data_IF_300206810137
#
_entry.id   IF_300206810137
#
_cell.length_a   1.000
_cell.length_b   1.000
_cell.length_c   1.000
_cell.angle_alpha   90.00
_cell.angle_beta   90.00
_cell.angle_gamma   90.00
#
_symmetry.space_group_name_H-M   'P 1'
#
loop_
_entity.id
_entity.type
_entity.pdbx_description
1 polymer ?
#
# COMPACT_ATOMS: atom_id res chain seq x y z
N UNK A 1 -13.78 13.29 8.34
CA UNK A 1 -14.34 13.65 6.85
C UNK A 1 -13.36 12.49 6.24
N UNK A 2 -13.42 11.81 5.51
CA UNK A 2 -12.95 11.08 5.13
C UNK A 2 -12.24 11.86 3.40
N UNK A 3 -10.41 11.97 3.00
CA UNK A 3 -10.35 12.37 2.17
C UNK A 3 -10.64 11.72 1.08
N UNK A 4 -11.15 12.58 -0.07
CA UNK A 4 -11.37 12.30 -1.00
C UNK A 4 -10.56 11.06 -1.86
N UNK A 5 -10.73 9.89 -2.33
CA UNK A 5 -9.61 9.20 -2.90
C UNK A 5 -8.64 10.58 -4.22
N UNK A 6 -7.54 10.68 -4.10
CA UNK A 6 -7.01 11.38 -5.05
C UNK A 6 -7.51 10.63 -6.58
N UNK A 7 -7.88 11.56 -7.20
CA UNK A 7 -7.94 11.17 -9.15
C UNK A 7 -6.68 11.00 -9.55
N UNK A 8 -5.96 10.09 -9.04
CA UNK A 8 -4.39 9.85 -9.37
C UNK A 8 -4.74 9.47 -11.09
N UNK A 9 -5.03 10.47 -12.00
CA UNK A 9 -4.52 10.29 -13.61
C UNK A 9 -3.38 9.09 -13.67
N UNK A 10 -2.56 9.03 -13.01
CA UNK A 10 -1.22 8.62 -13.24
C UNK A 10 -0.70 6.84 -12.44
N UNK A 11 -1.06 5.89 -13.47
CA UNK A 11 -1.20 4.75 -12.60
C UNK A 11 0.36 4.04 -12.06
N UNK A 12 1.81 5.25 -12.60
CA UNK A 12 2.72 4.99 -11.88
C UNK A 12 3.09 5.98 -11.28
N UNK A 13 4.19 5.89 -10.23
CA UNK A 13 5.34 7.20 -10.14
C UNK A 13 5.94 7.30 -11.93
N UNK A 14 6.14 8.82 -12.04
CA UNK A 14 6.98 9.13 -12.56
C UNK A 14 9.00 8.85 -12.34
N UNK A 15 9.08 8.68 -13.84
CA UNK A 15 10.95 7.94 -13.58
C UNK A 15 10.90 6.53 -11.93
N UNK A 16 10.02 5.81 -12.00
CA UNK A 16 10.10 4.75 -11.27
C UNK A 16 11.06 4.10 -11.94
N UNK A 17 11.50 3.40 -12.34
CA UNK A 17 12.49 2.60 -13.07
C UNK A 17 13.76 3.10 -13.18
N UNK A 18 14.14 4.34 -13.04
CA UNK A 18 15.27 5.03 -12.51
C UNK A 18 15.82 4.60 -10.98
N UNK A 19 14.98 4.40 -9.98
CA UNK A 19 15.15 4.37 -8.84
C UNK A 19 15.83 2.45 -8.37
N UNK A 20 15.41 1.96 -9.75
CA UNK A 20 15.65 0.42 -9.44
C UNK A 20 17.49 0.39 -9.80
N UNK A 21 17.96 -1.01 -9.12
CA UNK A 21 19.17 -1.30 -8.75
C UNK A 21 20.10 -1.51 -10.68
N UNK A 22 18.79 -2.15 -10.87
CA UNK A 22 19.28 -2.81 -12.15
C UNK A 22 18.34 -2.84 -13.12
N UNK A 23 18.15 -1.57 -13.97
CA UNK A 23 16.81 -1.27 -14.45
C UNK A 23 16.56 -1.72 -15.95
N UNK A 24 17.73 -3.01 -16.12
CA UNK A 24 17.61 -3.16 -17.63
C UNK A 24 17.33 -5.36 -17.33
N UNK A 25 17.23 -5.10 -16.30
CA UNK A 25 17.02 -6.32 -15.35
C UNK A 25 16.04 -6.32 -13.91
N UNK A 26 15.21 -5.61 -14.01
CA UNK A 26 14.38 -5.12 -12.95
C UNK A 26 14.10 -5.93 -11.75
N UNK A 27 14.03 -7.39 -11.91
CA UNK A 27 13.73 -8.38 -11.04
C UNK A 27 15.54 -9.00 -10.68
N UNK A 28 16.34 -8.17 -11.04
CA UNK A 28 17.40 -8.63 -10.14
C UNK A 28 17.71 -7.44 -9.06
N UNK A 29 18.14 -7.49 -7.84
CA UNK A 29 18.10 -6.46 -6.27
C UNK A 29 19.89 -5.85 -6.63
N UNK A 30 19.73 -5.30 -5.74
CA UNK A 30 21.44 -4.82 -5.38
C UNK A 30 22.37 -5.75 -5.06
N UNK A 31 23.56 -5.77 -5.81
CA UNK A 31 24.11 -6.69 -5.53
C UNK A 31 24.80 -6.85 -4.17
N UNK A 32 24.57 -5.77 -3.14
CA UNK A 32 24.55 -5.96 -1.40
C UNK A 32 23.44 -6.23 -0.99
N UNK A 33 22.21 -6.73 -1.01
CA UNK A 33 21.23 -7.15 -0.88
C UNK A 33 21.71 -8.52 -1.41
N UNK A 34 21.81 -8.89 -2.48
CA UNK A 34 21.66 -10.29 -3.30
C UNK A 34 22.75 -10.90 -2.24
N UNK A 35 23.96 -10.25 -1.95
CA UNK A 35 25.10 -11.12 -1.41
C UNK A 35 24.41 -11.09 0.78
N UNK A 36 23.41 -10.20 1.30
CA UNK A 36 23.13 -10.86 2.15
C UNK A 36 22.44 -12.20 2.08
N UNK A 37 21.33 -12.06 1.08
CA UNK A 37 20.36 -13.31 0.43
C UNK A 37 21.08 -14.64 0.20
N UNK A 38 22.13 -14.56 0.08
CA UNK A 38 23.33 -15.41 -0.41
C UNK A 38 23.79 -15.82 0.93
N UNK A 39 24.08 -14.93 1.91
CA UNK A 39 24.80 -15.50 3.22
C UNK A 39 23.37 -15.99 4.49
N UNK A 40 22.05 -16.21 3.60
CA UNK A 40 21.35 -16.44 4.31
C UNK A 40 21.14 -17.72 4.23
N UNK A 41 21.36 -18.82 5.59
CA UNK A 41 20.88 -20.12 5.49
C UNK A 41 19.86 -20.45 5.32
N UNK A 42 19.64 -21.86 4.28
CA UNK A 42 18.54 -22.00 4.03
C UNK A 42 18.23 -23.64 3.71
N UNK A 43 17.46 -24.22 4.34
CA UNK A 43 17.16 -25.96 4.06
C UNK A 43 16.07 -25.91 2.95
N UNK A 44 15.52 -24.59 2.59
CA UNK A 44 14.22 -24.44 1.30
C UNK A 44 14.45 -23.89 0.12
N UNK A 45 14.14 -24.36 -0.91
CA UNK A 45 14.38 -24.40 -2.20
C UNK A 45 14.02 -22.37 -2.77
N UNK A 46 14.21 -21.43 -1.23
CA UNK A 46 14.15 -20.44 -1.90
C UNK A 46 14.84 -19.41 -0.19
N UNK A 47 15.03 -18.52 -0.40
CA UNK A 47 15.89 -17.75 0.91
C UNK A 47 15.22 -16.36 0.81
N UNK A 48 14.67 -15.76 1.97
CA UNK A 48 14.25 -14.96 2.27
C UNK A 48 15.71 -13.90 3.44
N UNK A 49 15.31 -12.56 2.82
CA UNK A 49 16.42 -11.37 3.33
C UNK A 49 15.39 -10.32 3.50
N UNK A 50 15.68 -9.47 4.94
CA UNK A 50 15.11 -8.56 4.75
C UNK A 50 15.79 -7.33 4.57
N UNK A 51 14.92 -6.20 4.02
CA UNK A 51 15.52 -5.50 3.13
C UNK A 51 15.71 -3.89 3.90
N UNK A 52 16.72 -3.27 4.09
CA UNK A 52 16.81 -2.48 5.04
C UNK A 52 16.82 -1.47 4.09
N UNK A 53 16.77 -0.15 4.57
CA UNK A 53 16.46 1.22 4.42
C UNK A 53 18.13 1.98 3.52
N UNK A 54 19.06 1.31 3.97
CA UNK A 54 20.57 1.37 3.32
C UNK A 54 20.47 0.60 1.46
N UNK A 55 19.28 -0.37 1.75
CA UNK A 55 19.78 -1.20 0.53
C UNK A 55 18.92 0.00 -0.98
N UNK A 56 19.87 0.02 -2.02
CA UNK A 56 18.92 0.77 -3.36
C UNK A 56 17.77 0.22 -3.54
N UNK A 57 17.44 -0.96 -2.96
CA UNK A 57 15.73 -1.70 -3.68
C UNK A 57 14.75 -0.78 -2.84
N UNK A 58 14.89 -0.42 -1.82
CA UNK A 58 14.03 0.18 -0.66
C UNK A 58 13.51 1.39 -1.07
N UNK A 59 14.24 2.30 -2.14
CA UNK A 59 13.76 3.32 -2.13
C UNK A 59 12.83 3.39 -3.36
N UNK A 60 12.19 2.66 -4.30
CA UNK A 60 11.84 2.03 -5.38
C UNK A 60 10.75 1.33 -4.88
N UNK A 61 10.79 0.38 -3.78
CA UNK A 61 9.42 0.08 -3.18
C UNK A 61 8.61 0.86 -2.26
N UNK A 62 9.47 1.89 -1.35
CA UNK A 62 8.86 2.56 -0.88
C UNK A 62 8.18 3.91 -1.66
N UNK A 63 8.82 4.45 -2.77
CA UNK A 63 7.93 5.92 -3.89
C UNK A 63 6.99 4.55 -4.41
N UNK A 64 6.94 3.57 -4.59
CA UNK A 64 5.95 2.79 -5.36
C UNK A 64 4.72 2.81 -4.45
N UNK A 65 5.25 1.93 -3.26
CA UNK A 65 3.87 2.13 -1.93
C UNK A 65 3.69 3.46 -1.74
N UNK A 66 4.00 4.25 -1.79
CA UNK A 66 3.62 5.84 -1.25
C UNK A 66 2.90 6.76 -2.31
N UNK A 67 2.86 6.01 -3.43
CA UNK A 67 1.84 6.57 -4.27
C UNK A 67 0.37 6.61 -4.69
N UNK A 68 0.50 5.10 -3.51
CA UNK A 68 -1.20 4.64 -4.12
C UNK A 68 -0.82 3.84 -2.75
N UNK A 69 -0.75 4.31 -1.34
CA UNK A 69 -0.78 4.08 0.05
C UNK A 69 -1.40 3.90 0.21
N UNK A 70 -2.17 2.70 1.01
CA UNK A 70 -3.44 2.51 1.93
C UNK A 70 -3.70 3.43 3.04
N UNK A 71 -5.15 4.26 3.27
CA UNK A 71 -5.13 4.54 4.36
C UNK A 71 -4.80 4.00 5.97
N UNK A 72 -4.15 4.51 6.70
CA UNK A 72 -4.02 4.47 7.95
C UNK A 72 -2.53 2.99 7.89
N UNK A 73 -1.89 2.36 7.20
CA UNK A 73 -1.04 1.68 6.75
C UNK A 73 0.56 2.13 6.59
N UNK A 74 1.68 1.77 7.03
CA UNK A 74 2.65 1.94 6.73
C UNK A 74 3.49 0.90 6.46
N UNK A 75 4.60 1.35 5.81
CA UNK A 75 5.52 -0.19 5.55
C UNK A 75 5.78 -0.28 7.11
N UNK A 76 5.59 -1.73 7.51
CA UNK A 76 6.26 -2.33 8.94
C UNK A 76 7.38 -2.90 8.66
N UNK A 77 7.59 -4.03 7.45
CA UNK A 77 8.77 -4.87 6.76
C UNK A 77 8.91 -4.76 5.36
N UNK A 78 9.80 -4.82 4.70
CA UNK A 78 9.91 -5.51 3.58
C UNK A 78 11.24 -6.77 3.86
N UNK A 79 10.38 -8.24 3.20
CA UNK A 79 11.78 -8.87 2.61
C UNK A 79 11.32 -9.72 1.33
N UNK A 80 12.87 -9.62 1.06
CA UNK A 80 12.94 -9.84 -0.23
C UNK A 80 12.98 -11.50 -0.18
N UNK A 81 12.12 -11.92 -1.49
CA UNK A 81 12.24 -13.23 -1.95
C UNK A 81 13.49 -13.64 -2.77
N UNK A 82 13.79 -14.63 -2.79
CA UNK A 82 14.84 -15.31 -4.00
C UNK A 82 14.71 -16.48 -4.20
N UNK A 83 14.52 -16.93 -5.10
CA UNK A 83 14.39 -18.60 -5.55
C UNK A 83 14.74 -18.82 -6.88
N UNK A 84 16.04 -18.86 -7.11
CA UNK A 84 16.61 -19.28 -8.20
C UNK A 84 15.76 -20.12 -9.58
N UNK A 85 15.64 -20.78 -9.27
CA UNK A 85 14.66 -21.72 -10.37
C UNK A 85 13.21 -20.73 -10.42
N UNK A 86 12.44 -19.88 -9.98
CA UNK A 86 11.70 -19.60 -10.27
C UNK A 86 12.17 -18.60 -10.99
N UNK A 87 13.26 -17.56 -10.81
CA UNK A 87 13.91 -16.36 -11.43
C UNK A 87 14.38 -17.40 -12.77
N UNK A 88 14.79 -18.56 -13.12
CA UNK A 88 15.20 -19.12 -14.29
C UNK A 88 13.37 -19.04 -15.13
N UNK A 89 12.91 -19.66 -14.74
CA UNK A 89 11.54 -20.37 -15.16
C UNK A 89 11.16 -18.74 -15.67
N UNK A 90 10.71 -17.62 -15.01
CA UNK A 90 10.51 -16.66 -15.68
C UNK A 90 11.13 -16.00 -16.34
N UNK A 91 12.32 -15.98 -16.80
CA UNK A 91 13.45 -15.55 -17.54
C UNK A 91 13.07 -16.20 -18.79
N UNK A 92 12.73 -17.62 -18.95
CA UNK A 92 13.09 -18.62 -19.72
C UNK A 92 11.07 -18.23 -20.23
N UNK A 93 10.08 -17.73 -19.48
CA UNK A 93 9.19 -17.47 -19.85
C UNK A 93 8.97 -15.95 -20.50
N UNK A 94 9.82 -15.38 -20.24
CA UNK A 94 10.00 -13.89 -21.11
C UNK A 94 10.59 -14.06 -22.58
N UNK A 95 11.51 -15.27 -22.92
CA UNK A 95 11.73 -15.44 -24.08
C UNK A 95 10.79 -15.87 -24.97
N UNK A 96 10.30 -17.18 -24.36
CA UNK A 96 9.24 -17.55 -24.96
C UNK A 96 8.19 -16.70 -25.80
N UNK A 97 7.86 -15.62 -24.75
CA UNK A 97 7.00 -14.99 -25.15
C UNK A 97 7.45 -13.45 -26.30
N UNK A 98 8.65 -13.26 -26.02
CA UNK A 98 9.19 -12.68 -27.47
C UNK A 98 9.59 -13.40 -28.62
N UNK A 99 9.58 -14.59 -28.70
CA UNK A 99 9.07 -15.67 -29.88
C UNK A 99 7.96 -15.35 -29.98
N UNK A 100 7.14 -15.84 -29.41
CA UNK A 100 5.54 -15.85 -29.50
C UNK A 100 5.36 -14.43 -30.37
N UNK A 101 5.70 -12.91 -29.82
CA UNK A 101 5.65 -12.17 -30.86
C UNK A 101 5.73 -11.66 -31.72
N UNK A 102 6.99 -13.01 -32.11
CA UNK A 102 7.83 -12.76 -33.70
C UNK A 102 7.15 -13.80 -34.38
N UNK A 103 6.09 -14.54 -34.38
CA UNK A 103 5.28 -15.21 -35.00
C UNK A 103 3.98 -14.72 -35.51
N UNK A 104 3.29 -14.34 -36.26
CA UNK A 104 2.35 -13.66 -36.69
C UNK A 104 1.02 -14.43 -36.09
N UNK A 105 1.04 -15.76 -35.86
CA UNK A 105 -0.06 -16.66 -35.46
C UNK A 105 -0.32 -16.54 -34.18
N UNK A 106 0.49 -16.09 -33.00
CA UNK A 106 0.43 -15.20 -31.90
C UNK A 106 -0.16 -14.13 -31.77
N UNK A 107 -0.26 -13.31 -32.72
CA UNK A 107 -0.04 -11.92 -32.59
C UNK A 107 -2.12 -11.72 -31.81
N UNK A 108 -1.77 -10.52 -31.33
CA UNK A 108 -2.88 -10.37 -30.50
C UNK A 108 -3.95 -9.59 -32.07
N UNK A 109 -5.20 -10.01 -31.52
CA UNK A 109 -6.39 -9.21 -32.76
C UNK A 109 -6.73 -8.20 -32.48
N UNK A 110 -6.41 -7.53 -31.68
CA UNK A 110 -6.83 -6.06 -31.18
C UNK A 110 -7.86 -5.23 -31.81
N UNK A 111 -7.01 -5.06 -33.03
CA UNK A 111 -8.08 -4.45 -34.11
C UNK A 111 -9.28 -4.43 -34.65
N UNK A 112 -9.54 -5.74 -34.21
CA UNK A 112 -10.74 -6.75 -34.77
C UNK A 112 -11.78 -6.97 -33.38
N UNK A 113 -11.44 -6.43 -32.19
CA UNK A 113 -11.90 -6.45 -30.83
C UNK A 113 -13.14 -5.17 -30.89
N UNK A 114 -14.17 -5.10 -30.49
CA UNK A 114 -15.17 -4.25 -30.31
C UNK A 114 -15.40 -4.18 -28.54
N UNK A 115 -16.02 -3.08 -28.42
CA UNK A 115 -15.82 -1.81 -29.00
C UNK A 115 -14.87 -1.31 -28.97
N UNK A 116 -13.56 -0.38 -30.13
CA UNK A 116 -12.63 -0.19 -30.86
C UNK A 116 -12.19 0.95 -29.91
N UNK A 117 -12.80 1.98 -29.26
CA UNK A 117 -12.39 3.28 -29.06
C UNK A 117 -12.16 2.71 -27.28
N UNK A 118 -12.72 2.11 -26.59
CA UNK A 118 -12.63 1.64 -25.51
C UNK A 118 -11.99 0.80 -25.22
N UNK A 119 -11.37 0.05 -25.79
CA UNK A 119 -9.97 -0.81 -26.03
C UNK A 119 -8.66 0.00 -26.43
N UNK A 120 -8.87 0.82 -27.49
CA UNK A 120 -7.47 1.84 -27.87
C UNK A 120 -7.38 2.74 -26.58
N UNK A 121 -8.19 2.84 -26.08
CA UNK A 121 -8.17 3.33 -24.54
C UNK A 121 -7.36 3.13 -23.57
N UNK A 122 -8.03 2.13 -23.43
CA UNK A 122 -7.76 1.15 -22.47
C UNK A 122 -5.93 0.49 -22.55
N UNK A 123 -5.63 0.17 -24.23
CA UNK A 123 -4.77 -0.13 -24.58
C UNK A 123 -3.43 0.92 -24.41
N UNK A 124 -3.73 2.17 -24.48
CA UNK A 124 -3.02 3.76 -24.44
C UNK A 124 -2.27 3.70 -23.11
N UNK A 125 -3.50 3.66 -22.11
CA UNK A 125 -3.74 3.59 -20.57
C UNK A 125 -2.84 2.41 -20.25
N UNK A 126 -2.10 1.14 -20.43
CA UNK A 126 -1.50 0.19 -20.44
C UNK A 126 0.06 0.63 -21.11
N UNK A 127 -0.30 1.13 -22.17
CA UNK A 127 1.35 1.38 -23.13
C UNK A 127 2.10 2.13 -22.41
N UNK A 128 1.47 3.46 -21.95
CA UNK A 128 1.95 4.66 -20.50
C UNK A 128 2.55 3.55 -19.56
N UNK A 129 1.74 2.62 -18.75
CA UNK A 129 2.37 2.14 -17.71
C UNK A 129 3.81 1.06 -18.18
N UNK A 130 3.80 0.05 -19.73
CA UNK A 130 4.86 -0.82 -19.93
C UNK A 130 5.82 -0.10 -20.15
N UNK A 131 5.56 1.03 -21.26
CA UNK A 131 7.00 1.67 -21.78
C UNK A 131 7.52 2.24 -20.41
N UNK A 132 7.65 2.76 -19.02
CA UNK A 132 8.64 3.09 -18.00
C UNK A 132 9.46 1.82 -17.78
N UNK A 133 9.03 0.52 -17.94
CA UNK A 133 9.75 -0.52 -17.46
C UNK A 133 10.28 -1.79 -18.69
N UNK A 134 9.96 -1.36 -19.86
CA UNK A 134 10.55 -1.96 -21.09
C UNK A 134 11.26 -1.31 -22.05
N UNK A 135 12.30 -1.73 -22.72
CA UNK A 135 12.70 -3.21 -22.88
C UNK A 135 13.38 -3.53 -21.84
N UNK A 136 13.60 -4.86 -21.44
CA UNK A 136 14.34 -5.60 -20.70
C UNK A 136 15.48 -6.65 -21.09
N UNK A 137 15.99 -6.90 -20.88
CA UNK A 137 17.24 -8.08 -20.65
C UNK A 137 17.10 -9.40 -20.09
N UNK A 138 17.37 -10.10 -20.70
CA UNK A 138 17.53 -11.53 -19.87
C UNK A 138 18.97 -12.38 -20.16
N UNK A 139 19.44 -13.17 -19.48
CA UNK A 139 20.73 -13.29 -19.47
C UNK A 139 20.35 -14.88 -20.72
N UNK A 140 21.59 -14.39 -21.42
CA UNK A 140 21.70 -15.83 -22.65
C UNK A 140 22.40 -17.05 -21.93
N UNK A 141 22.10 -18.04 -22.41
CA UNK A 141 22.96 -19.46 -22.50
C UNK A 141 24.12 -19.60 -23.17
N UNK A 142 23.87 -19.48 -24.38
CA UNK A 142 24.72 -19.33 -24.98
C UNK A 142 25.70 -17.96 -25.72
N UNK A 143 25.12 -16.99 -25.50
CA UNK A 143 25.73 -15.53 -25.78
C UNK A 143 26.78 -15.01 -24.12
N UNK A 144 27.89 -14.33 -24.69
CA UNK A 144 28.35 -13.34 -23.58
C UNK A 144 27.32 -12.31 -23.53
N UNK A 145 26.77 -11.99 -24.04
CA UNK A 145 25.69 -10.53 -24.31
C UNK A 145 24.25 -10.85 -23.67
N UNK A 146 23.61 -10.60 -22.97
CA UNK A 146 22.41 -10.46 -22.56
C UNK A 146 21.40 -10.42 -24.19
N UNK A 147 20.19 -11.39 -24.27
CA UNK A 147 19.30 -11.06 -24.83
C UNK A 147 18.07 -9.92 -24.43
N UNK A 148 18.10 -8.86 -25.48
CA UNK A 148 16.95 -7.89 -25.64
C UNK A 148 15.36 -8.20 -25.30
N UNK A 149 14.95 -8.02 -24.97
CA UNK A 149 13.28 -8.50 -24.76
C UNK A 149 12.67 -7.11 -24.88
N UNK A 150 12.38 -6.57 -25.99
CA UNK A 150 11.83 -5.00 -26.76
C UNK A 150 10.28 -5.65 -26.61
N UNK A 151 9.70 -6.63 -27.27
CA UNK A 151 8.26 -6.77 -27.27
C UNK A 151 7.67 -7.40 -26.21
N UNK A 152 8.03 -8.07 -25.23
CA UNK A 152 7.56 -8.68 -24.10
C UNK A 152 7.46 -7.66 -23.29
N UNK A 153 6.32 -7.23 -22.29
CA UNK A 153 6.25 -6.18 -21.33
C UNK A 153 6.30 -7.01 -20.11
N UNK A 154 6.93 -6.11 -18.90
CA UNK A 154 7.29 -6.37 -17.81
C UNK A 154 7.25 -5.16 -16.35
N UNK A 155 5.82 -5.79 -15.61
CA UNK A 155 5.69 -4.45 -14.85
C UNK A 155 6.01 -4.89 -13.58
N UNK A 156 6.34 -3.96 -12.29
CA UNK A 156 6.18 -4.30 -10.87
C UNK A 156 4.60 -4.30 -10.60
N UNK A 157 3.79 -5.58 -10.77
CA UNK A 157 2.67 -5.08 -9.64
C UNK A 157 2.23 -5.67 -8.57
N UNK A 158 1.27 -5.61 -7.53
CA UNK A 158 0.92 -5.55 -6.07
C UNK A 158 -0.25 -7.11 -6.23
N UNK A 159 0.09 -7.97 -5.33
CA UNK A 159 -1.02 -8.31 -4.76
C UNK A 159 -1.61 -8.52 -3.26
N UNK A 160 -1.96 -8.92 -3.08
CA UNK A 160 -2.58 -8.81 -1.86
C UNK A 160 -3.17 -10.16 -1.53
N UNK A 161 -3.04 -10.36 -0.14
CA UNK A 161 -3.42 -11.79 0.02
C UNK A 161 -2.93 -12.20 1.60
N UNK A 162 -3.23 -13.48 2.30
CA UNK A 162 -3.08 -13.58 3.85
C UNK A 162 -1.61 -14.05 4.22
N UNK A 163 -1.10 -13.91 4.98
CA UNK A 163 0.28 -14.70 5.19
C UNK A 163 0.48 -15.93 4.99
N UNK A 164 -0.17 -16.42 5.60
CA UNK A 164 -0.17 -17.94 4.62
C UNK A 164 -0.10 -18.49 3.20
N UNK A 165 -1.20 -17.66 2.93
CA UNK A 165 -0.73 -17.81 0.72
C UNK A 165 0.63 -17.11 0.41
N UNK A 166 1.11 -15.84 1.10
CA UNK A 166 2.19 -15.38 0.72
C UNK A 166 3.86 -16.15 0.99
N UNK A 167 3.34 -16.95 2.37
CA UNK A 167 4.65 -18.14 2.32
C UNK A 167 4.63 -19.41 1.04
N UNK A 168 3.14 -19.30 0.96
CA UNK A 168 3.23 -20.86 0.14
C UNK A 168 4.19 -20.15 -1.34
N UNK A 169 3.78 -18.82 -1.63
CA UNK A 169 3.93 -18.07 -2.84
C UNK A 169 5.76 -17.95 -2.84
N UNK A 170 6.12 -17.84 -1.76
CA UNK A 170 8.06 -17.82 -1.53
C UNK A 170 7.82 -19.51 -2.13
N UNK A 171 8.02 -20.36 -1.38
CA UNK A 171 8.15 -21.58 -1.76
C UNK A 171 7.86 -22.36 -3.12
N UNK A 172 6.76 -22.48 -3.43
CA UNK A 172 6.18 -23.06 -4.93
C UNK A 172 5.60 -21.69 -5.65
N UNK A 173 6.14 -20.83 -5.90
CA UNK A 173 5.41 -19.46 -6.36
C UNK A 173 4.16 -19.43 -7.08
N UNK A 174 3.93 -18.48 -7.39
CA UNK A 174 2.16 -18.56 -7.89
C UNK A 174 1.82 -19.75 -8.42
N UNK A 175 0.92 -20.18 -8.25
CA UNK A 175 -0.03 -21.99 -8.33
C UNK A 175 -1.57 -20.82 -8.85
N UNK A 176 -2.41 -22.04 -9.67
CA UNK A 176 -3.77 -22.24 -10.24
C UNK A 176 -4.29 -22.91 -9.35
N UNK A 177 -5.36 -22.76 -8.67
CA UNK A 177 -6.49 -23.89 -7.70
C UNK A 177 -7.53 -23.96 -8.60
N UNK A 178 -7.65 -25.07 -8.65
CA UNK A 178 -8.75 -25.86 -9.61
C UNK A 178 -10.63 -25.27 -9.52
N UNK A 179 -11.05 -24.20 -10.43
CA UNK A 179 -12.44 -23.93 -9.58
C UNK A 179 -13.70 -24.83 -9.51
N UNK A 180 -13.16 -26.20 -9.99
CA UNK A 180 -14.54 -27.12 -9.58
C UNK A 180 -15.27 -27.05 -9.05
N UNK A 181 -14.81 -26.92 -7.83
CA UNK A 181 -16.28 -26.39 -6.66
C UNK A 181 -17.07 -25.74 -6.74
N UNK A 182 -17.03 -24.36 -7.98
CA UNK A 182 -17.89 -23.58 -8.65
C UNK A 182 -18.99 -24.33 -9.26
N UNK A 183 -18.68 -25.36 -9.74
CA UNK A 183 -19.55 -26.34 -11.10
C UNK A 183 -20.14 -27.53 -10.95
N UNK A 184 -19.48 -28.16 -9.69
CA UNK A 184 -19.71 -29.05 -9.18
C UNK A 184 -19.84 -29.59 -7.71
N UNK A 185 -21.05 -29.07 -6.91
CA UNK A 185 -21.39 -29.31 -5.66
C UNK A 185 -20.40 -30.46 -4.57
N UNK A 186 -20.48 -31.59 -5.01
CA UNK A 186 -19.90 -32.56 -4.63
C UNK A 186 -17.98 -32.66 -4.78
N UNK A 187 -17.31 -31.25 -5.37
CA UNK A 187 -15.94 -30.82 -5.40
C UNK A 187 -15.95 -30.62 -4.09
N UNK A 188 -16.52 -29.97 -3.21
CA UNK A 188 -16.66 -28.92 -2.11
C UNK A 188 -16.30 -29.52 -1.17
N UNK A 189 -15.20 -30.73 -1.25
CA UNK A 189 -14.85 -31.40 -0.21
C UNK A 189 -13.41 -31.01 0.24
N UNK A 190 -12.77 -30.28 -1.12
CA UNK A 190 -11.19 -29.53 -0.93
C UNK A 190 -11.10 -28.62 0.12
N UNK A 191 -10.13 -28.45 1.20
CA UNK A 191 -9.69 -27.33 2.16
C UNK A 191 -9.22 -26.31 1.04
N UNK A 192 -8.60 -26.59 -0.40
CA UNK A 192 -8.07 -25.25 -1.00
C UNK A 192 -8.95 -24.53 -2.06
N UNK A 193 -10.14 -24.18 -1.52
CA UNK A 193 -11.08 -23.21 -2.24
C UNK A 193 -10.56 -21.99 -2.80
N UNK A 194 -10.95 -21.78 -4.17
CA UNK A 194 -10.81 -20.20 -4.60
C UNK A 194 -11.93 -19.02 -3.90
N UNK A 195 -11.37 -18.30 -3.68
CA UNK A 195 -12.28 -17.43 -3.12
C UNK A 195 -13.51 -16.66 -4.07
N UNK A 196 -12.97 -16.80 -5.39
CA UNK A 196 -13.79 -16.54 -6.77
C UNK A 196 -13.68 -17.24 -8.23
N UNK A 197 -14.78 -17.14 -8.46
CA UNK A 197 -14.54 -17.77 -10.18
C UNK A 197 -14.07 -17.13 -10.67
N UNK A 198 -13.55 -15.43 -10.69
CA UNK A 198 -12.46 -14.79 -11.57
C UNK A 198 -13.47 -14.38 -12.79
N UNK A 199 -14.18 -12.65 -12.52
CA UNK A 199 -14.75 -12.03 -13.18
C UNK A 199 -14.21 -11.77 -14.52
N UNK A 200 -12.88 -11.90 -14.74
CA UNK A 200 -12.13 -11.23 -15.76
C UNK A 200 -11.03 -12.80 -16.08
N UNK A 201 -12.04 -13.71 -15.82
CA UNK A 201 -11.36 -14.95 -16.10
C UNK A 201 -9.98 -15.84 -15.14
N UNK A 202 -10.08 -16.92 -15.05
CA UNK A 202 -9.80 -17.68 -13.79
C UNK A 202 -8.07 -17.68 -14.03
N UNK A 203 -7.18 -16.37 -13.84
CA UNK A 203 -6.03 -16.62 -13.68
C UNK A 203 -5.75 -16.13 -12.10
N UNK A 204 -4.55 -15.54 -12.19
CA UNK A 204 -3.65 -14.70 -11.07
C UNK A 204 -4.01 -13.25 -10.97
N UNK A 205 -4.35 -12.64 -10.10
CA UNK A 205 -4.95 -11.27 -9.97
C UNK A 205 -3.50 -10.30 -9.61
N UNK A 206 -3.59 -9.22 -10.23
CA UNK A 206 -2.50 -8.25 -9.86
C UNK A 206 -3.36 -7.00 -10.33
N UNK A 207 -2.12 -5.85 -9.38
CA UNK A 207 -2.58 -4.34 -9.90
C UNK A 207 -1.80 -3.34 -9.20
N UNK A 208 -1.67 -1.99 -9.99
CA UNK A 208 -0.55 -1.14 -9.70
C UNK A 208 -0.94 -0.56 -8.50
N UNK A 209 -2.10 -0.60 -8.02
CA UNK A 209 -1.96 0.10 -6.52
C UNK A 209 -1.78 -1.24 -5.33
N UNK A 210 -1.03 -0.29 -4.54
CA UNK A 210 -1.03 -1.05 -2.58
C UNK A 210 -2.14 -0.84 -2.03
N UNK A 211 -2.62 0.15 -2.37
CA UNK A 211 -4.36 0.83 -1.84
C UNK A 211 -5.04 -0.53 -1.79
N UNK A 212 -5.22 -0.90 -3.60
CA UNK A 212 -6.43 -1.82 -3.95
C UNK A 212 -6.33 -3.22 -3.10
N UNK A 213 -4.65 -3.40 -3.68
CA UNK A 213 -4.32 -4.75 -3.38
C UNK A 213 -4.51 -4.95 -2.15
N UNK A 214 -4.21 -4.15 -0.83
CA UNK A 214 -5.02 -4.23 0.24
C UNK A 214 -6.24 -4.62 1.12
N UNK A 215 -7.18 -4.22 -0.45
CA UNK A 215 -8.52 -4.77 -0.57
C UNK A 215 -8.87 -5.86 -0.06
N UNK A 216 -8.17 -7.17 -0.19
CA UNK A 216 -7.44 -8.52 -0.94
C UNK A 216 -6.58 -9.38 -0.08
N UNK A 217 -6.12 -8.10 1.04
CA UNK A 217 -5.42 -8.20 2.13
C UNK A 217 -6.05 -8.76 3.30
N UNK A 218 -6.42 -9.69 4.40
CA UNK A 218 -6.77 -10.26 5.13
C UNK A 218 -5.98 -9.50 6.47
N UNK A 219 -4.82 -9.28 6.81
CA UNK A 219 -3.56 -9.08 7.33
C UNK A 219 -2.51 -8.03 7.40
N UNK A 220 -2.82 -7.21 6.30
CA UNK A 220 -1.57 -6.84 5.72
C UNK A 220 -0.72 -7.44 5.05
N UNK A 221 -0.83 -8.45 4.32
CA UNK A 221 0.22 -8.80 3.70
C UNK A 221 0.67 -8.66 1.73
N UNK A 222 1.22 -8.16 1.37
CA UNK A 222 1.14 -7.42 0.09
C UNK A 222 2.77 -8.26 -0.32
N UNK A 223 2.46 -8.76 -1.80
CA UNK A 223 3.63 -9.25 -2.58
C UNK A 223 3.98 -7.72 -3.63
N UNK A 224 4.83 -7.74 -3.90
CA UNK A 224 5.37 -6.80 -4.71
C UNK A 224 6.15 -7.78 -6.00
N UNK A 225 5.66 -8.12 -7.33
CA UNK A 225 5.96 -8.70 -7.82
C UNK A 225 6.14 -8.49 -9.53
N UNK A 226 6.97 -8.68 -10.13
CA UNK A 226 7.66 -9.15 -11.72
C UNK A 226 6.70 -9.60 -12.01
N UNK A 227 5.85 -9.12 -13.08
CA UNK A 227 5.10 -9.64 -14.05
C UNK A 227 5.06 -9.44 -15.53
N UNK A 228 5.19 -10.78 -16.46
CA UNK A 228 5.60 -10.46 -17.70
C UNK A 228 4.52 -10.93 -18.75
N UNK A 229 3.97 -10.12 -19.68
CA UNK A 229 3.03 -10.63 -20.51
C UNK A 229 3.34 -9.99 -22.05
N UNK A 230 2.79 -10.72 -22.88
CA UNK A 230 2.42 -9.88 -24.40
C UNK A 230 1.41 -8.60 -24.27
N UNK A 231 0.85 -8.19 -25.23
CA UNK A 231 -0.32 -7.06 -25.45
C UNK A 231 -1.11 -8.08 -24.74
N UNK A 232 -2.14 -7.39 -23.48
CA UNK A 232 -2.57 -7.73 -23.11
C UNK A 232 -4.26 -8.00 -23.90
N UNK A 233 -5.41 -8.44 -23.16
CA UNK A 233 -6.57 -8.39 -23.85
C UNK A 233 -7.11 -6.99 -22.86
N UNK A 234 -7.23 -6.05 -23.74
CA UNK A 234 -8.45 -4.63 -23.19
C UNK A 234 -9.58 -5.62 -22.83
N UNK A 235 -9.85 -5.17 -21.29
CA UNK A 235 -11.43 -5.56 -20.85
C UNK A 235 -11.85 -4.39 -20.21
N UNK A 236 -12.88 -4.25 -21.07
CA UNK A 236 -14.02 -3.22 -21.04
C UNK A 236 -15.63 -3.18 -20.51
N UNK A 237 -16.37 -2.32 -20.17
CA UNK A 237 -17.26 -2.55 -20.07
C UNK A 237 -18.41 -1.99 -21.16
N UNK A 238 -19.34 -2.45 -21.88
CA UNK A 238 -20.03 -2.44 -22.42
C UNK A 238 -21.57 -1.86 -22.16
N UNK A 239 -21.82 -2.27 -20.46
CA UNK A 239 -22.98 -1.94 -20.09
C UNK A 239 -23.10 -1.27 -18.51
N UNK A 240 -23.58 -0.28 -18.39
CA UNK A 240 -23.53 0.81 -17.28
C UNK A 240 -24.15 -0.52 -16.13
N UNK A 241 -23.11 -0.44 -14.83
CA UNK A 241 -23.58 -1.17 -13.60
C UNK A 241 -25.36 -0.77 -12.80
N UNK A 242 -26.13 -2.20 -12.71
CA UNK A 242 -26.25 -2.98 -12.48
C UNK A 242 -26.24 -4.44 -13.40
N UNK A 243 -25.80 -3.90 -14.79
CA UNK A 243 -25.92 -4.94 -15.84
C UNK A 243 -24.21 -5.30 -16.49
N UNK A 244 -24.61 -6.65 -16.16
CA UNK A 244 -23.25 -7.48 -16.09
C UNK A 244 -22.78 -6.61 -17.97
N UNK A 245 -21.46 -6.28 -18.20
CA UNK A 245 -20.89 -5.81 -20.03
C UNK A 245 -20.44 -7.54 -20.00
N UNK A 246 -20.77 -7.62 -21.67
CA UNK A 246 -20.17 -8.68 -22.43
C UNK A 246 -18.94 -9.45 -22.29
N UNK A 247 -18.20 -8.43 -21.87
CA UNK A 247 -16.63 -8.82 -21.45
C UNK A 247 -16.38 -9.92 -20.30
N UNK A 248 -17.34 -9.35 -19.00
CA UNK A 248 -17.19 -9.92 -17.96
C UNK A 248 -18.00 -11.20 -18.31
N UNK A 249 -19.14 -10.92 -19.13
CA UNK A 249 -20.13 -12.29 -19.31
C UNK A 249 -19.13 -13.87 -20.29
N UNK A 250 -18.22 -12.71 -20.84
CA UNK A 250 -17.27 -14.07 -22.20
C UNK A 250 -16.33 -14.50 -21.32
N UNK A 251 -15.76 -13.66 -20.31
CA UNK A 251 -14.51 -14.37 -19.70
C UNK A 251 -14.66 -14.95 -18.39
N UNK A 252 -15.67 -14.57 -17.69
CA UNK A 252 -16.42 -15.05 -16.47
C UNK A 252 -15.71 -16.77 -15.92
N UNK A 253 -14.62 -17.01 -15.01
CA UNK A 253 -14.45 -18.08 -14.81
C UNK A 253 -13.80 -19.37 -16.13
N UNK A 254 -13.27 -18.29 -17.23
CA UNK A 254 -12.88 -19.06 -18.44
C UNK A 254 -11.40 -18.92 -17.87
N UNK A 255 -10.42 -19.58 -18.80
CA UNK A 255 -9.27 -19.34 -19.08
C UNK A 255 -8.54 -17.63 -19.85
N UNK A 256 -7.61 -17.51 -20.50
CA UNK A 256 -7.14 -16.39 -21.29
C UNK A 256 -8.04 -16.66 -22.72
N UNK A 257 -8.11 -15.24 -22.97
CA UNK A 257 -8.90 -15.08 -24.21
C UNK A 257 -7.92 -15.30 -25.53
N UNK A 258 -8.64 -15.97 -26.51
CA UNK A 258 -8.01 -16.29 -27.95
C UNK A 258 -6.23 -16.30 -27.68
N UNK A 259 -5.32 -15.55 -28.64
CA UNK A 259 -4.21 -14.94 -28.53
C UNK A 259 -3.20 -14.57 -27.24
N UNK A 260 -4.68 -13.57 -26.64
CA UNK A 260 -4.04 -13.04 -25.50
C UNK A 260 -3.62 -13.99 -24.62
N UNK A 261 -2.46 -13.43 -23.67
CA UNK A 261 -1.61 -14.60 -22.90
C UNK A 261 -2.34 -13.76 -21.57
N UNK A 262 -2.48 -12.60 -20.61
CA UNK A 262 -2.65 -11.63 -19.92
C UNK A 262 -4.29 -11.00 -20.47
N UNK A 263 -5.13 -10.28 -19.37
CA UNK A 263 -6.38 -9.43 -19.48
C UNK A 263 -5.93 -8.10 -18.59
N UNK A 264 -6.14 -7.27 -19.06
CA UNK A 264 -5.72 -5.96 -18.70
C UNK A 264 -6.89 -4.88 -18.35
N UNK A 265 -7.64 -4.37 -17.09
CA UNK A 265 -8.67 -4.49 -16.62
C UNK A 265 -8.26 -2.65 -16.32
N UNK A 266 -8.79 -1.18 -17.01
CA UNK A 266 -9.32 -0.37 -15.74
C UNK A 266 -10.33 -0.44 -15.63
N UNK A 267 -10.44 -0.18 -13.75
CA UNK A 267 -11.69 -0.73 -13.02
C UNK A 267 -12.01 0.62 -12.18
N UNK A 268 -13.56 0.91 -12.11
CA UNK A 268 -14.13 1.96 -11.37
C UNK A 268 -14.80 1.38 -10.33
N UNK A 269 -14.49 2.26 -9.30
CA UNK A 269 -15.67 1.24 -7.95
C UNK A 269 -17.32 1.70 -8.61
N UNK A 270 -18.32 0.02 -8.29
CA UNK A 270 -19.43 0.62 -8.74
C UNK A 270 -20.13 1.74 -7.60
N UNK A 271 -19.87 1.67 -6.85
CA UNK A 271 -20.10 2.83 -5.51
C UNK A 271 -18.82 4.19 -5.19
N UNK A 272 -18.54 5.01 -6.14
CA UNK A 272 -17.19 5.71 -5.86
C UNK A 272 -17.08 6.97 -4.39
N UNK A 273 -18.40 6.70 -4.25
CA UNK A 273 -18.95 7.82 -3.07
C UNK A 273 -18.44 6.71 -1.83
N UNK A 274 -18.62 5.87 -1.71
CA UNK A 274 -18.53 4.73 -0.55
C UNK A 274 -17.23 4.32 -0.56
N UNK A 275 -16.34 4.93 0.41
CA UNK A 275 -15.17 4.01 0.02
C UNK A 275 -14.60 2.56 0.82
N UNK A 276 -15.56 1.76 1.54
CA UNK A 276 -16.12 0.66 1.88
C UNK A 276 -16.42 -0.05 0.41
N UNK A 277 -16.68 0.27 -0.38
CA UNK A 277 -16.85 -0.04 -1.77
C UNK A 277 -15.55 -1.01 -2.53
N UNK A 278 -15.96 -2.51 -2.03
CA UNK A 278 -15.29 -3.87 -2.42
C UNK A 278 -15.31 -4.23 -4.23
N UNK A 279 -16.28 -3.59 -4.85
CA UNK A 279 -16.87 -3.75 -5.97
C UNK A 279 -16.10 -2.95 -7.00
N UNK A 280 -15.37 -3.41 -8.09
CA UNK A 280 -15.17 -2.57 -9.01
C UNK A 280 -14.82 -3.28 -10.36
N UNK A 281 -15.84 -2.57 -11.47
CA UNK A 281 -16.45 -3.24 -12.89
C UNK A 281 -15.23 -2.46 -13.88
N UNK A 282 -15.17 -3.05 -14.84
CA UNK A 282 -14.11 -2.48 -15.49
C UNK A 282 -14.82 -1.12 -16.09
N UNK A 283 -14.27 -0.21 -16.60
CA UNK A 283 -14.52 0.94 -16.93
C UNK A 283 -15.58 1.07 -18.37
N UNK A 284 -17.20 1.78 -17.73
CA UNK A 284 -18.13 2.01 -19.46
C UNK A 284 -17.70 3.17 -19.82
N UNK A 285 -17.46 3.45 -20.99
CA UNK A 285 -17.42 4.49 -21.71
C UNK A 285 -16.29 5.09 -21.16
N UNK A 286 -16.48 7.29 -21.32
CA UNK A 286 -15.82 7.82 -20.31
C UNK A 286 -15.55 7.94 -19.29
N UNK A 287 -15.64 7.02 -18.25
CA UNK A 287 -15.86 6.61 -17.02
C UNK A 287 -14.02 6.85 -16.39
N UNK A 288 -13.74 7.58 -16.08
CA UNK A 288 -12.39 7.48 -15.26
C UNK A 288 -11.83 6.40 -14.74
N UNK A 289 -11.04 5.57 -14.72
CA UNK A 289 -10.45 4.62 -13.63
C UNK A 289 -9.87 4.83 -13.20
N UNK A 290 -10.36 4.33 -11.66
CA UNK A 290 -9.87 4.28 -10.31
C UNK A 290 -8.52 3.52 -9.97
N UNK A 291 -8.62 2.19 -10.43
CA UNK A 291 -7.39 0.96 -10.36
C UNK A 291 -7.23 0.57 -11.51
N UNK A 292 -6.47 -0.18 -11.84
CA UNK A 292 -6.11 -1.48 -12.81
C UNK A 292 -5.74 -2.61 -12.29
N UNK A 293 -6.41 -3.51 -12.79
CA UNK A 293 -6.26 -5.24 -12.63
C UNK A 293 -5.62 -5.66 -14.14
N UNK A 294 -4.81 -6.74 -13.52
CA UNK A 294 -4.16 -7.53 -14.48
C UNK A 294 -4.01 -8.89 -13.78
N UNK A 295 -4.78 -9.63 -15.09
CA UNK A 295 -4.79 -11.02 -15.00
C UNK A 295 -3.64 -11.79 -15.79
N UNK A 296 -2.58 -12.39 -15.41
CA UNK A 296 -1.85 -13.32 -15.81
C UNK A 296 -2.33 -14.92 -15.89
N UNK A 297 -2.39 -15.90 -16.32
CA UNK A 297 -2.55 -17.17 -16.59
C UNK A 297 -1.66 -18.10 -16.40
N UNK A 298 -0.45 -18.06 -16.46
CA UNK A 298 0.39 -19.01 -16.11
C UNK A 298 1.67 -18.29 -14.83
N UNK A 299 1.51 -19.27 -14.32
CA UNK A 299 2.35 -19.02 -13.08
C UNK A 299 3.57 -18.50 -13.03
N UNK A 300 4.49 -19.11 -14.23
CA UNK A 300 5.49 -18.71 -14.78
C UNK A 300 5.59 -17.44 -15.63
N UNK A 301 4.56 -16.26 -15.42
CA UNK A 301 4.21 -15.37 -15.78
C UNK A 301 4.38 -13.97 -14.58
N UNK A 302 4.53 -14.70 -13.21
CA UNK A 302 5.16 -13.84 -12.27
C UNK A 302 5.77 -15.00 -11.12
N UNK A 303 6.95 -13.70 -10.97
CA UNK A 303 7.95 -13.65 -10.16
C UNK A 303 7.75 -13.00 -8.74
N UNK A 304 7.33 -13.49 -7.57
CA UNK A 304 7.34 -12.77 -6.36
C UNK A 304 8.73 -12.12 -6.29
N UNK A 305 9.12 -10.95 -5.97
CA UNK A 305 9.88 -10.93 -5.53
C UNK A 305 9.99 -9.70 -3.63
N UNK A 306 9.49 -9.20 -3.89
CA UNK A 306 9.22 -8.32 -2.05
C UNK A 306 8.06 -8.48 -1.61
N UNK A 307 7.93 -9.18 0.08
CA UNK A 307 7.19 -9.13 0.41
C UNK A 307 7.25 -8.56 1.58
N UNK A 308 6.28 -7.21 1.50
CA UNK A 308 5.94 -6.23 2.05
C UNK A 308 4.90 -6.61 3.15
N UNK A 309 5.28 -7.00 4.66
CA UNK A 309 4.37 -6.37 5.68
C UNK A 309 3.52 -5.06 6.37
N UNK A 310 2.42 -4.74 6.14
CA UNK A 310 2.10 -3.76 6.76
C UNK A 310 1.54 -3.57 8.02
N UNK A 311 2.05 -2.62 8.92
CA UNK A 311 1.96 -2.11 9.87
C UNK A 311 0.35 -1.01 10.10
N UNK A 312 -0.29 -0.77 11.20
CA UNK A 312 -1.44 0.11 11.15
C UNK A 312 -0.62 1.41 11.95
N UNK A 313 -0.74 2.33 10.72
CA UNK A 313 -0.38 4.16 11.01
C UNK A 313 -0.39 3.95 12.75
N UNK A 314 0.33 4.58 13.53
CA UNK A 314 -0.21 4.85 15.12
C UNK A 314 -0.70 6.07 14.46
N UNK A 315 -1.71 6.80 15.05
CA UNK A 315 -2.02 8.44 14.64
C UNK A 315 -0.43 8.80 15.16
N UNK A 316 0.37 9.91 13.87
CA UNK A 316 1.03 10.40 14.42
C UNK A 316 0.63 11.30 16.01
N UNK A 317 0.77 11.49 17.22
CA UNK A 317 0.77 12.20 17.81
C UNK A 317 1.30 13.08 17.47
N UNK A 318 0.96 14.51 16.81
CA UNK A 318 2.05 15.12 16.60
C UNK A 318 2.93 15.95 17.61
N UNK A 319 4.05 15.35 17.22
CA UNK A 319 4.75 16.21 18.33
C UNK A 319 5.01 17.09 17.97
N UNK A 320 4.88 18.20 17.13
CA UNK A 320 4.73 19.57 16.96
C UNK A 320 3.05 20.00 17.93
N UNK A 321 2.42 19.02 18.28
CA UNK A 321 1.01 19.39 18.97
C UNK A 321 0.97 18.83 20.18
N UNK A 322 2.26 17.84 20.84
CA UNK A 322 3.16 17.71 22.21
C UNK A 322 3.86 19.22 22.74
N UNK A 323 2.55 20.16 23.10
CA UNK A 323 2.60 20.91 24.02
C UNK A 323 3.76 20.42 25.25
N UNK A 324 4.43 21.31 25.56
CA UNK A 324 5.10 20.79 26.66
C UNK A 324 5.17 21.77 27.85
N UNK A 325 6.25 20.85 28.86
CA UNK A 325 5.99 21.66 30.12
C UNK A 325 6.71 22.98 30.23
N UNK A 326 7.95 23.07 29.05
CA UNK A 326 8.76 23.95 28.79
C UNK A 326 7.51 25.34 28.26
N UNK A 327 7.04 24.83 27.27
CA UNK A 327 5.60 25.75 26.91
C UNK A 327 4.97 26.48 27.67
N UNK A 328 4.25 25.89 28.55
CA UNK A 328 3.56 26.38 29.27
C UNK A 328 3.87 27.10 30.50
N UNK A 329 5.37 26.73 31.10
CA UNK A 329 6.00 27.53 31.83
C UNK A 329 6.43 29.01 31.36
N UNK A 330 6.88 28.94 29.89
CA UNK A 330 6.88 30.35 29.05
C UNK A 330 5.49 31.08 29.18
N UNK A 331 4.56 30.52 28.80
CA UNK A 331 2.96 31.07 29.12
C UNK A 331 2.90 31.58 30.43
N UNK A 332 2.72 30.61 31.66
CA UNK A 332 2.49 31.41 33.26
C UNK A 332 3.35 32.20 33.02
N UNK A 333 5.10 32.61 32.98
CA UNK A 333 5.83 33.42 33.55
C UNK A 333 5.12 34.73 32.58
N UNK A 334 5.16 34.71 31.21
CA UNK A 334 4.76 35.83 30.29
C UNK A 334 3.19 36.50 30.82
N UNK A 335 2.82 35.75 31.26
CA UNK A 335 1.17 36.28 32.20
C UNK A 335 1.23 36.71 33.82
N UNK A 336 2.46 36.08 34.71
CA UNK A 336 2.84 36.87 35.91
C UNK A 336 3.50 38.01 35.40
N UNK A 337 4.09 38.74 34.62
CA UNK A 337 4.49 39.83 34.23
C UNK A 337 3.80 40.98 33.91
N UNK A 338 2.02 40.41 33.93
CA UNK A 338 0.89 41.27 33.38
C UNK A 338 0.78 42.19 34.35
N UNK A 339 0.72 43.17 34.60
CA UNK A 339 0.29 44.18 35.87
C UNK A 339 -1.55 44.01 36.31
N UNK A 340 -2.14 43.60 34.96
CA UNK A 340 -3.99 43.47 35.43
C UNK A 340 -3.58 42.16 36.05
N UNK A 341 -3.06 41.07 35.94
CA UNK A 341 -2.78 40.37 36.89
C UNK A 341 -2.35 39.42 37.67
N UNK A 342 -1.56 40.71 38.27
CA UNK A 342 -1.04 40.89 39.70
C UNK A 342 -1.80 41.67 40.39
N UNK A 343 -2.97 42.76 39.92
CA UNK A 343 -3.82 43.19 40.61
C UNK A 343 -5.09 42.31 40.72
N UNK A 344 -5.01 40.97 40.55
CA UNK A 344 -5.80 40.19 40.67
C UNK A 344 -5.40 39.28 41.35
N UNK A 345 -5.32 39.17 42.54
CA UNK A 345 -4.43 38.28 44.04
C UNK A 345 -5.11 36.36 43.52
N UNK A 346 -5.91 36.37 43.46
CA UNK A 346 -6.52 34.84 43.06
C UNK A 346 -5.48 34.16 42.02
N UNK A 347 -6.25 35.14 41.12
CA UNK A 347 -5.48 34.45 39.66
C UNK A 347 -3.53 34.45 39.57
N UNK A 348 -3.06 35.72 40.08
CA UNK A 348 -1.69 35.26 40.08
C UNK A 348 -1.17 34.28 41.00
N UNK A 349 -1.99 34.15 42.03
CA UNK A 349 -1.46 33.11 43.10
C UNK A 349 -1.66 31.54 42.38
N UNK A 350 -2.99 31.45 41.72
CA UNK A 350 -2.89 30.26 41.19
C UNK A 350 -1.86 29.97 40.23
N UNK A 351 -1.54 30.90 38.92
CA UNK A 351 -0.84 30.56 38.25
C UNK A 351 0.76 30.70 39.01
N UNK A 352 1.01 31.43 39.91
CA UNK A 352 2.18 30.97 40.56
C UNK A 352 2.47 29.51 40.95
N UNK A 353 1.23 28.99 41.57
CA UNK A 353 1.13 27.66 42.12
C UNK A 353 1.83 26.33 40.74
N UNK A 354 0.84 26.74 39.80
CA UNK A 354 1.27 26.29 38.48
C UNK A 354 2.62 26.00 37.68
N UNK A 355 2.88 27.45 37.95
CA UNK A 355 4.27 28.03 37.33
C UNK A 355 5.19 26.77 37.89
N UNK A 356 5.37 26.91 39.70
CA UNK A 356 6.67 26.36 40.22
C UNK A 356 6.03 25.14 40.02
N UNK A 357 4.46 23.92 40.30
CA UNK A 357 4.77 22.76 39.56
C UNK A 357 5.04 22.14 38.33
N UNK A 358 5.79 23.66 37.30
CA UNK A 358 6.29 22.97 35.71
C UNK A 358 7.65 23.24 36.08
N UNK A 359 8.32 24.15 36.97
CA UNK A 359 9.74 23.86 37.16
C UNK A 359 9.97 22.49 37.77
N UNK A 360 9.88 21.93 38.56
CA UNK A 360 9.47 20.82 38.63
C UNK A 360 9.94 19.48 37.86
N UNK A 361 8.95 19.50 36.52
CA UNK A 361 9.05 19.03 35.39
C UNK A 361 10.64 19.19 34.36
N UNK A 362 10.99 18.22 33.61
CA UNK A 362 11.54 18.15 32.47
C UNK A 362 11.30 19.04 31.64
N UNK A 363 11.83 20.19 30.70
CA UNK A 363 11.14 21.23 29.59
C UNK A 363 10.20 20.05 28.64
N UNK A 364 10.89 19.42 28.06
CA UNK A 364 10.60 18.67 27.15
C UNK A 364 9.44 17.43 27.47
N UNK A 365 8.87 17.48 28.62
CA UNK A 365 7.45 16.89 28.92
C UNK A 365 6.69 16.83 28.80
N UNK A 366 6.08 16.03 28.39
CA UNK A 366 4.59 16.38 27.48
C UNK A 366 3.52 16.70 29.03
N UNK A 367 2.77 17.94 28.33
CA UNK A 367 1.69 18.37 29.07
C UNK A 367 0.65 17.53 29.61
N UNK A 368 -0.15 17.01 30.39
CA UNK A 368 -1.38 16.54 30.63
C UNK A 368 -2.52 17.11 30.14
N UNK A 369 -3.67 16.28 29.90
CA UNK A 369 -4.95 16.48 29.06
C UNK A 369 -5.14 17.96 29.43
N UNK A 370 -5.58 18.34 31.01
CA UNK A 370 -5.99 19.11 31.30
C UNK A 370 -4.86 20.73 31.35
N UNK A 371 -3.74 20.06 31.19
CA UNK A 371 -2.50 21.40 31.01
C UNK A 371 -2.44 22.03 29.82
N UNK A 372 -3.01 20.91 28.74
CA UNK A 372 -3.20 21.39 27.42
C UNK A 372 -4.72 22.28 27.18
N UNK A 373 -5.24 21.76 27.69
CA UNK A 373 -6.75 22.91 28.00
C UNK A 373 -6.25 23.83 28.34
N UNK A 374 -5.80 23.79 29.50
CA UNK A 374 -5.59 25.23 30.44
C UNK A 374 -4.72 26.36 28.78
N UNK A 375 -3.80 26.12 28.90
CA UNK A 375 -2.75 26.66 27.76
C UNK A 375 -3.36 26.87 26.49
N UNK A 376 -4.22 26.11 26.06
CA UNK A 376 -5.07 26.48 24.77
C UNK A 376 -5.99 27.83 25.24
N UNK A 377 -6.80 27.49 26.15
CA UNK A 377 -7.66 28.57 26.68
C UNK A 377 -6.74 29.69 26.96
N UNK A 378 -5.77 29.71 27.72
CA UNK A 378 -4.86 31.07 27.91
C UNK A 378 -4.39 31.81 26.67
N UNK A 379 -3.59 30.99 25.78
CA UNK A 379 -3.55 31.49 25.05
C UNK A 379 -4.57 31.84 23.85
N UNK A 380 -6.01 31.33 23.94
CA UNK A 380 -7.37 32.13 22.81
C UNK A 380 -7.46 33.30 23.97
N UNK A 381 -7.30 33.66 24.80
CA UNK A 381 -8.02 34.32 25.87
C UNK A 381 -7.59 35.49 26.37
N UNK A 382 -6.54 35.68 26.03
CA UNK A 382 -5.06 36.72 26.27
C UNK A 382 -4.25 37.15 25.29
N UNK A 383 -4.74 37.46 24.08
CA UNK A 383 -3.69 37.60 22.92
C UNK A 383 -2.38 38.99 23.67
N UNK A 384 -1.53 39.25 23.21
CA UNK A 384 -0.44 39.53 23.20
C UNK A 384 -1.26 41.56 22.92
N UNK A 385 -0.68 41.84 24.23
CA UNK A 385 -1.42 43.42 24.42
C UNK A 385 -2.78 43.55 25.10
N UNK A 386 -4.48 43.17 25.13
CA UNK A 386 -5.38 43.15 25.75
C UNK A 386 -5.47 43.03 27.34
N UNK A 387 -6.33 43.92 28.08
CA UNK A 387 -6.58 44.08 29.46
C UNK A 387 -7.15 42.92 29.67
N UNK A 388 -6.55 42.45 30.67
CA UNK A 388 -7.80 41.32 31.13
C UNK A 388 -9.11 41.78 31.86
N UNK A 389 -9.99 40.86 31.15
CA UNK A 389 -11.39 41.43 31.69
C UNK A 389 -12.04 40.31 32.81
N UNK A 390 -12.58 40.57 33.69
CA UNK A 390 -12.97 40.25 34.60
C UNK A 390 -13.70 38.50 34.47
N UNK A 391 -14.45 38.66 33.34
CA UNK A 391 -14.92 37.04 33.16
C UNK A 391 -13.39 36.13 32.62
N UNK A 392 -12.83 36.96 31.79
CA UNK A 392 -11.27 36.09 31.75
C UNK A 392 -10.37 35.71 32.75
N UNK A 393 -10.65 36.63 33.68
CA UNK A 393 -9.81 36.05 34.81
C UNK A 393 -10.83 35.24 35.53
N UNK A 394 -12.27 34.78 35.72
CA UNK A 394 -12.76 33.47 36.15
C UNK A 394 -12.99 32.48 35.69
N UNK A 395 -12.58 32.21 33.94
CA UNK A 395 -12.87 31.24 33.28
C UNK A 395 -11.69 30.95 33.59
N UNK A 396 -10.15 31.11 33.80
CA UNK A 396 -8.70 30.73 33.74
C UNK A 396 -8.69 30.17 35.61
N UNK A 397 -9.65 30.91 36.37
CA UNK A 397 -9.95 30.38 37.88
C UNK A 397 -10.51 28.93 38.24
N UNK A 398 -10.98 29.03 36.83
CA UNK A 398 -12.04 27.65 36.86
C UNK A 398 -11.56 26.74 36.52
N UNK A 399 -10.82 26.57 35.65
CA UNK A 399 -9.83 25.61 35.11
C UNK A 399 -8.48 25.22 36.05
N UNK A 400 -8.09 26.34 36.44
CA UNK A 400 -6.21 26.22 37.49
C UNK A 400 -6.74 25.50 38.64
N UNK A 401 -7.97 25.67 39.21
CA UNK A 401 -8.40 24.70 40.64
C UNK A 401 -8.39 23.54 40.49
N UNK A 402 -8.49 22.79 39.75
CA UNK A 402 -8.45 21.20 39.43
C UNK A 402 -7.09 20.79 40.19
N UNK A 403 -7.19 20.00 41.16
CA UNK A 403 -5.79 19.83 42.15
C UNK A 403 -5.01 18.86 41.01
N UNK A 404 -3.58 18.86 41.20
CA UNK A 404 -2.93 17.92 40.48
C UNK A 404 -3.20 16.38 40.66
N UNK A 405 -3.64 15.65 39.52
CA UNK A 405 -3.87 14.49 39.77
C UNK A 405 -2.82 13.78 40.33
N UNK A 406 -3.74 13.10 41.21
CA UNK A 406 -2.76 12.16 42.12
C UNK A 406 -2.09 11.30 41.82
N UNK A 407 -0.23 10.84 41.68
CA UNK A 407 0.31 9.93 41.12
C UNK A 407 -0.26 8.48 40.33
N UNK A 408 -0.16 8.17 39.88
CA UNK A 408 -0.45 6.52 38.58
C UNK A 408 0.03 5.75 39.76
N UNK A 409 -1.46 5.27 40.87
CA UNK A 409 -1.16 4.28 42.05
C UNK A 409 -0.43 3.29 40.85
N UNK A 410 0.60 2.47 42.14
CA UNK A 410 1.43 1.59 40.41
C UNK A 410 0.98 0.61 40.25
N UNK A 411 1.06 -0.03 39.02
CA UNK A 411 0.09 0.11 38.03
C UNK A 411 0.51 -1.41 38.42
N UNK A 412 -0.54 -2.43 39.47
CA UNK A 412 -0.15 -3.93 39.91
C UNK A 412 0.08 -4.75 37.88
N UNK A 413 0.75 -5.50 38.14
CA UNK A 413 1.47 -6.33 36.87
C UNK A 413 -0.04 -6.79 35.83
N UNK A 414 -0.43 -6.43 35.12
CA UNK A 414 -1.34 -7.39 34.70
C UNK A 414 -1.22 -9.11 34.36
N UNK A 415 -2.12 -9.58 35.34
CA UNK A 415 -2.11 -11.03 35.01
C UNK A 415 -2.36 -11.33 33.42
N UNK A 416 -1.27 -11.92 33.01
CA UNK A 416 -1.79 -12.41 31.31
C UNK A 416 -3.22 -13.24 31.29
N UNK A 417 -4.16 -13.62 30.78
CA UNK A 417 -5.10 -14.80 30.61
C UNK A 417 -3.89 -15.44 29.83
N UNK A 418 -3.87 -16.94 29.95
CA UNK A 418 -3.73 -18.01 29.20
C UNK A 418 -4.66 -18.40 28.20
N UNK A 419 -3.99 -18.82 27.03
CA UNK A 419 -5.04 -19.55 26.09
C UNK A 419 -5.64 -18.31 24.78
N UNK A 420 -5.72 -18.17 24.00
CA UNK A 420 -5.91 -19.00 22.65
C UNK A 420 -4.70 -19.83 21.15
N UNK A 421 -4.51 -21.10 21.11
CA UNK A 421 -4.36 -21.39 19.83
C UNK A 421 -6.02 -21.60 19.19
N UNK A 422 -6.25 -22.44 17.77
CA UNK A 422 -4.80 -23.28 17.10
C UNK A 422 -3.62 -23.27 16.90
#
# INVERSE_FOLDING_TARGET
MNPALPSNSQPFPPNLKSLLSNPRTPWNVSPSLFSRVQAQASDQSYKLCEVLSTDPDFNFILKYFEHQKPPGYSIKRIVCIHNPDHNQVFEGTLKNQERELSNPIFSPKGKEEEPKVDRDRALARWEVQTSQFSPVEVKSSNSRQPDACSKARVLPLWHGSSEFVCKSICSSGFTSFGKHHYFDESASQGSNKSTDKGYFGSGIYFTNSACYATIYSSEGHLLLTWVSMREPYPVVNDKPHPQKGSDMIKLGGKEHYQNYNAHFIPVASIRPQDPKCIEYYPCYQDQPPTWDEFVVFYPAQALPRFWVELGVDFPKVALSDLVTAGELLTLLLSLLDKPDIQQHVALSHMLQAKASLMLDQAETTPLSLEDQKFLKLAKRIMPEGEKLSSATASMLLKMGANPPPSPPAAVKPLQRPSRWLP
#
